data_IF_894800117888
#
_entry.id   IF_894800117888
#
_cell.length_a   1.000
_cell.length_b   1.000
_cell.length_c   1.000
_cell.angle_alpha   90.00
_cell.angle_beta   90.00
_cell.angle_gamma   90.00
#
_symmetry.space_group_name_H-M   'P 1'
#
loop_
_entity.id
_entity.type
_entity.pdbx_description
1 polymer ?
#
# COMPACT_ATOMS: atom_id res chain seq x y z
N UNK A 1 -0.31 41.67 -13.23
CA UNK A 1 0.10 40.48 -13.43
C UNK A 1 1.51 40.77 -12.35
N UNK A 2 1.63 40.17 -11.21
CA UNK A 2 2.82 40.24 -10.53
C UNK A 2 3.81 38.59 -11.34
N UNK A 3 5.09 39.51 -11.50
CA UNK A 3 6.21 38.63 -11.92
C UNK A 3 6.70 37.87 -10.61
N UNK A 4 6.00 36.38 -11.20
CA UNK A 4 6.48 35.52 -9.75
C UNK A 4 8.15 35.62 -10.15
N UNK A 5 9.11 36.06 -9.15
CA UNK A 5 10.12 35.74 -8.79
C UNK A 5 10.63 34.39 -8.40
N UNK A 6 10.25 33.44 -9.77
CA UNK A 6 11.03 31.83 -9.38
C UNK A 6 12.08 31.87 -8.59
N UNK A 7 12.80 31.20 -7.72
CA UNK A 7 13.85 31.52 -7.25
C UNK A 7 14.66 30.23 -8.20
N UNK A 8 15.97 30.38 -8.25
CA UNK A 8 16.74 29.62 -9.63
C UNK A 8 17.88 28.96 -8.77
N UNK A 9 18.15 27.72 -9.23
CA UNK A 9 19.40 26.97 -8.55
C UNK A 9 19.98 26.81 -9.59
N UNK A 10 21.67 27.19 -9.37
CA UNK A 10 22.44 27.36 -11.11
C UNK A 10 23.45 26.33 -10.37
N UNK A 11 23.31 25.27 -11.32
CA UNK A 11 24.58 24.45 -11.86
C UNK A 11 25.45 25.21 -12.86
N UNK A 12 26.89 25.22 -12.16
CA UNK A 12 28.20 25.66 -12.69
C UNK A 12 28.62 24.23 -13.33
N UNK A 13 28.85 24.08 -14.67
CA UNK A 13 29.93 22.69 -14.96
C UNK A 13 30.64 22.84 -16.55
N UNK A 14 31.47 22.36 -16.67
CA UNK A 14 32.66 22.61 -17.36
C UNK A 14 32.27 23.30 -19.24
N UNK A 15 31.06 23.18 -19.51
CA UNK A 15 30.28 23.58 -20.68
C UNK A 15 30.00 25.42 -20.39
N UNK A 16 29.63 25.74 -19.14
CA UNK A 16 29.33 26.80 -18.43
C UNK A 16 28.23 26.93 -17.59
N UNK A 17 27.85 27.68 -17.42
CA UNK A 17 26.65 27.56 -16.39
C UNK A 17 24.98 27.79 -16.70
N UNK A 18 24.25 26.62 -16.10
CA UNK A 18 22.71 26.94 -16.79
C UNK A 18 21.07 26.59 -15.51
N UNK A 19 20.92 27.77 -15.73
CA UNK A 19 19.68 27.89 -14.11
C UNK A 19 18.42 27.24 -14.55
N UNK A 20 18.31 26.68 -13.43
CA UNK A 20 17.22 25.45 -12.83
C UNK A 20 15.74 26.20 -11.82
N UNK A 21 14.59 26.11 -12.22
CA UNK A 21 13.58 26.81 -11.70
C UNK A 21 13.81 25.83 -10.26
N UNK A 22 12.93 26.47 -9.20
CA UNK A 22 13.21 25.62 -7.81
C UNK A 22 11.39 25.78 -7.98
N UNK A 23 10.73 24.29 -7.40
CA UNK A 23 9.65 24.45 -6.97
C UNK A 23 9.66 24.41 -5.77
N UNK A 24 8.80 25.36 -4.77
CA UNK A 24 8.72 25.18 -3.61
C UNK A 24 7.69 24.37 -3.34
N UNK A 25 7.89 23.10 -2.23
CA UNK A 25 6.55 22.33 -1.68
C UNK A 25 5.83 23.24 -0.58
N UNK A 26 4.68 22.48 -0.39
CA UNK A 26 3.74 23.23 1.01
C UNK A 26 4.63 22.60 2.35
N UNK A 27 4.99 21.45 2.05
CA UNK A 27 5.69 21.05 3.45
C UNK A 27 6.55 20.22 2.80
N UNK A 28 8.21 19.81 3.35
CA UNK A 28 9.03 19.05 2.99
C UNK A 28 10.11 19.99 2.30
N UNK A 29 10.73 19.36 1.67
CA UNK A 29 11.87 19.67 1.07
C UNK A 29 11.62 20.35 -1.00
N UNK A 30 11.90 21.80 -0.79
CA UNK A 30 12.10 22.22 -2.27
C UNK A 30 12.43 21.50 -3.60
N UNK A 31 11.98 21.51 -4.90
CA UNK A 31 12.72 20.42 -5.67
C UNK A 31 12.83 21.39 -6.71
N UNK A 32 14.69 21.18 -7.50
CA UNK A 32 15.05 21.06 -8.44
C UNK A 32 14.21 20.49 -9.83
N UNK A 33 14.02 21.82 -10.64
CA UNK A 33 13.30 21.00 -12.08
C UNK A 33 14.87 21.10 -13.44
N UNK A 34 14.42 19.69 -13.09
CA UNK A 34 15.55 19.44 -14.14
C UNK A 34 15.12 18.98 -15.54
N UNK A 35 13.99 19.31 -16.24
CA UNK A 35 13.09 18.55 -17.07
C UNK A 35 14.68 18.79 -18.55
N UNK A 36 14.70 20.23 -18.45
CA UNK A 36 15.37 20.39 -19.65
C UNK A 36 17.02 20.05 -19.82
N UNK A 37 17.93 19.64 -18.28
CA UNK A 37 19.17 19.41 -17.97
C UNK A 37 19.92 18.97 -19.45
N UNK A 38 19.39 18.01 -19.13
CA UNK A 38 20.11 17.23 -20.82
C UNK A 38 19.97 18.25 -21.96
N UNK A 39 18.57 18.42 -22.49
CA UNK A 39 19.04 18.92 -23.64
C UNK A 39 19.95 20.02 -23.96
N UNK A 40 20.41 21.18 -22.91
CA UNK A 40 20.52 22.48 -22.41
C UNK A 40 22.43 22.28 -22.13
N UNK A 41 22.73 20.96 -21.46
CA UNK A 41 23.63 20.95 -21.04
C UNK A 41 24.30 19.68 -21.71
N UNK A 42 23.70 18.44 -21.52
CA UNK A 42 24.70 17.06 -22.04
C UNK A 42 24.72 15.87 -21.26
N UNK A 43 24.10 16.53 -19.85
CA UNK A 43 24.22 15.93 -18.55
C UNK A 43 22.71 15.26 -18.26
N UNK A 44 23.00 14.18 -17.42
CA UNK A 44 22.18 13.67 -16.61
C UNK A 44 22.49 13.87 -15.56
N UNK A 45 21.32 13.44 -14.43
CA UNK A 45 21.17 13.36 -12.91
C UNK A 45 22.08 11.64 -12.59
N UNK A 46 22.56 11.05 -11.84
CA UNK A 46 23.11 9.89 -11.45
C UNK A 46 22.66 9.40 -9.80
N UNK A 47 21.33 9.32 -9.43
CA UNK A 47 20.94 8.90 -7.94
C UNK A 47 20.53 7.69 -8.08
N UNK A 48 20.97 6.78 -8.08
CA UNK A 48 20.82 4.89 -8.05
C UNK A 48 20.08 4.27 -7.16
N UNK A 49 19.65 5.53 -6.33
CA UNK A 49 18.81 5.32 -5.09
C UNK A 49 17.74 6.21 -5.00
N UNK A 50 17.66 6.67 -6.09
CA UNK A 50 16.85 8.02 -5.60
C UNK A 50 16.19 8.64 -4.33
N UNK A 51 17.44 8.55 -3.97
CA UNK A 51 17.56 9.59 -2.36
C UNK A 51 17.24 10.86 -2.27
N UNK A 52 17.49 11.92 -3.59
CA UNK A 52 17.14 13.14 -4.04
C UNK A 52 16.67 13.50 -5.18
N UNK A 53 16.07 12.42 -5.56
CA UNK A 53 15.00 12.10 -6.83
C UNK A 53 13.65 12.42 -6.55
N UNK A 54 12.75 13.93 -6.53
CA UNK A 54 11.70 13.78 -6.97
C UNK A 54 11.17 13.95 -7.94
N UNK A 55 10.15 12.39 -7.85
CA UNK A 55 9.88 11.93 -8.96
C UNK A 55 7.48 12.40 -9.60
N UNK A 56 7.70 13.38 -8.74
CA UNK A 56 5.87 13.84 -8.69
C UNK A 56 6.13 14.56 -7.45
N UNK A 57 4.41 15.45 -7.78
CA UNK A 57 4.20 16.44 -6.68
C UNK A 57 3.00 15.58 -6.15
N UNK A 58 2.90 15.18 -4.87
CA UNK A 58 1.42 14.38 -4.26
C UNK A 58 1.05 15.64 -3.10
N UNK A 59 -0.39 15.22 -3.07
CA UNK A 59 -0.90 16.23 -2.33
C UNK A 59 -1.49 15.20 -1.19
N UNK A 60 -1.13 13.67 -1.54
CA UNK A 60 -1.56 12.55 -0.18
C UNK A 60 -1.26 12.85 1.00
N UNK A 61 -0.29 12.33 0.94
CA UNK A 61 0.68 12.53 1.92
C UNK A 61 2.20 13.12 2.50
N UNK A 62 2.27 13.06 3.99
CA UNK A 62 3.03 13.94 4.60
C UNK A 62 3.64 13.11 5.38
N UNK A 63 5.10 13.21 5.30
CA UNK A 63 6.41 12.38 5.94
C UNK A 63 7.12 13.57 6.69
N UNK A 64 7.76 13.16 8.08
CA UNK A 64 8.96 13.92 8.64
C UNK A 64 9.18 13.14 9.35
N UNK A 65 10.61 12.15 9.12
CA UNK A 65 11.07 11.12 9.93
C UNK A 65 11.54 11.35 10.85
N UNK A 66 12.27 12.64 11.14
CA UNK A 66 12.65 13.43 11.94
C UNK A 66 11.87 13.89 13.66
N UNK A 67 10.42 14.64 13.27
CA UNK A 67 10.04 14.99 14.02
C UNK A 67 8.51 13.51 14.19
N UNK A 68 9.31 12.49 13.61
CA UNK A 68 7.99 11.50 13.82
C UNK A 68 6.57 11.85 12.93
N UNK A 69 6.25 12.47 12.33
CA UNK A 69 4.74 12.65 11.40
C UNK A 69 4.68 12.26 10.52
N UNK A 70 3.61 12.23 10.69
CA UNK A 70 2.83 11.34 9.26
C UNK A 70 1.23 11.94 9.42
N UNK A 71 0.78 12.17 8.09
CA UNK A 71 -0.15 13.33 7.55
C UNK A 71 -1.12 12.53 6.33
N UNK A 72 -1.93 12.06 6.41
CA UNK A 72 -2.59 11.83 5.06
C UNK A 72 -3.72 13.20 5.10
N UNK A 73 -3.48 14.04 3.75
CA UNK A 73 -3.83 15.06 2.93
C UNK A 73 -4.40 16.01 4.20
N UNK A 74 -3.22 15.87 5.06
CA UNK A 74 -3.26 17.11 6.04
C UNK A 74 -3.98 16.47 7.50
N UNK A 75 -4.46 15.60 7.82
CA UNK A 75 -4.78 14.86 8.70
C UNK A 75 -3.69 14.13 9.81
N UNK A 76 -3.43 14.22 10.61
CA UNK A 76 -2.53 13.36 11.69
C UNK A 76 -3.10 11.87 11.39
N UNK A 77 -1.93 10.65 11.34
CA UNK A 77 -2.08 9.76 11.21
C UNK A 77 -2.69 9.38 12.92
N UNK A 78 -2.37 9.94 13.86
CA UNK A 78 -3.27 9.47 15.18
C UNK A 78 -4.66 9.59 15.31
N UNK A 79 -5.28 10.96 14.71
CA UNK A 79 -6.32 10.95 14.83
C UNK A 79 -7.01 10.20 13.88
N UNK A 80 -6.34 10.02 12.95
CA UNK A 80 -7.17 9.04 12.14
C UNK A 80 -7.42 7.52 12.23
N UNK A 81 -6.19 7.10 13.00
CA UNK A 81 -6.31 5.54 13.10
C UNK A 81 -6.98 5.37 14.84
N UNK A 82 -7.57 6.21 15.69
CA UNK A 82 -8.32 6.27 16.83
C UNK A 82 -9.70 6.27 16.36
N UNK A 83 -10.24 7.42 15.24
CA UNK A 83 -11.52 8.12 15.27
C UNK A 83 -11.83 7.75 14.28
N UNK A 84 -11.51 7.22 12.81
CA UNK A 84 -12.06 6.90 11.27
C UNK A 84 -12.03 5.38 11.24
N UNK A 85 -12.66 5.12 10.42
CA UNK A 85 -12.40 3.60 9.64
C UNK A 85 -11.29 3.81 8.56
N UNK A 86 -11.13 2.39 8.17
CA UNK A 86 -10.62 2.16 7.08
C UNK A 86 -10.91 2.38 5.89
N UNK A 87 -12.58 2.46 5.43
CA UNK A 87 -13.12 3.25 4.19
C UNK A 87 -13.42 4.52 4.62
N UNK A 88 -13.12 5.05 5.58
CA UNK A 88 -13.30 6.70 5.87
C UNK A 88 -11.71 7.57 5.36
N UNK A 89 -10.77 6.37 5.70
CA UNK A 89 -9.43 7.05 5.51
C UNK A 89 -9.33 6.40 3.78
N UNK A 90 -9.71 5.70 3.32
CA UNK A 90 -9.38 5.25 1.65
C UNK A 90 -10.52 5.95 0.96
N UNK A 91 -11.62 7.05 1.67
CA UNK A 91 -12.13 7.76 0.88
C UNK A 91 -11.24 9.13 0.36
N UNK A 92 -10.73 9.65 1.93
CA UNK A 92 -9.94 11.06 1.99
C UNK A 92 -8.80 10.14 1.00
N UNK A 93 -8.30 9.70 0.94
CA UNK A 93 -7.01 9.48 0.44
C UNK A 93 -7.00 8.92 -1.40
N UNK A 94 -8.56 8.84 -1.71
CA UNK A 94 -8.60 8.83 -2.91
C UNK A 94 -9.34 10.13 -3.40
N UNK A 95 -10.73 11.02 -2.94
CA UNK A 95 -11.00 11.90 -2.98
C UNK A 95 -10.96 13.18 -2.36
N UNK A 96 -9.84 13.53 -1.58
CA UNK A 96 -8.88 14.58 -0.82
C UNK A 96 -9.85 14.87 -0.02
N UNK A 97 -10.69 14.41 0.90
CA UNK A 97 -11.57 15.18 1.97
C UNK A 97 -12.52 14.18 2.73
N UNK A 98 -12.70 13.97 4.02
CA UNK A 98 -13.09 13.01 4.71
C UNK A 98 -14.66 13.00 4.05
N UNK A 99 -15.26 11.70 4.01
CA UNK A 99 -16.58 11.73 3.43
C UNK A 99 -17.66 12.51 4.87
N UNK A 100 -19.42 12.67 3.97
CA UNK A 100 -19.95 12.78 4.90
C UNK A 100 -20.44 11.61 5.17
N UNK A 101 -21.82 11.68 6.27
CA UNK A 101 -22.40 10.29 5.68
C UNK A 101 -22.90 9.54 5.09
N UNK A 102 -23.44 10.83 3.98
CA UNK A 102 -24.35 9.80 2.97
C UNK A 102 -23.42 9.59 1.45
N UNK A 103 -22.11 10.09 1.70
CA UNK A 103 -21.11 9.42 0.90
C UNK A 103 -20.15 8.14 1.23
N UNK A 104 -20.27 8.25 2.87
CA UNK A 104 -19.13 6.94 3.15
C UNK A 104 -20.48 5.91 3.25
N UNK A 105 -22.00 6.49 3.11
CA UNK A 105 -23.16 4.99 2.77
C UNK A 105 -22.84 4.56 1.62
N UNK A 106 -22.57 5.98 0.74
CA UNK A 106 -22.70 5.36 -1.03
C UNK A 106 -21.93 4.43 -1.50
N UNK A 107 -20.58 4.75 -0.76
CA UNK A 107 -18.84 4.24 -1.13
C UNK A 107 -19.09 2.87 -0.26
N UNK A 108 -19.71 3.19 1.05
CA UNK A 108 -19.57 1.85 1.59
C UNK A 108 -21.17 0.89 0.70
N UNK A 109 -21.98 1.10 0.41
CA UNK A 109 -22.52 0.51 -0.74
C UNK A 109 -22.39 -0.52 -1.46
N UNK A 110 -21.55 0.38 -2.53
CA UNK A 110 -20.51 0.29 -3.51
C UNK A 110 -19.73 -0.78 -3.48
N UNK A 111 -18.93 -0.81 -2.46
CA UNK A 111 -17.85 -2.07 -1.92
C UNK A 111 -18.81 -2.86 -1.79
N UNK A 112 -19.67 -2.76 -1.30
CA UNK A 112 -20.86 -4.16 -0.73
C UNK A 112 -21.01 -4.83 -2.00
N UNK A 113 -21.47 -4.10 -2.98
CA UNK A 113 -21.88 -4.93 -4.29
C UNK A 113 -21.38 -4.98 -4.94
N UNK A 114 -19.71 -5.16 -5.23
CA UNK A 114 -19.07 -5.22 -5.73
C UNK A 114 -18.05 -6.32 -5.42
N UNK A 115 -18.08 -6.72 -4.03
CA UNK A 115 -17.23 -8.18 -3.41
C UNK A 115 -17.30 -9.06 -4.13
N UNK A 116 -18.20 -9.50 -4.63
CA UNK A 116 -18.54 -11.51 -5.34
C UNK A 116 -17.45 -11.66 -6.86
N UNK A 117 -16.76 -12.29 -6.76
CA UNK A 117 -16.53 -13.04 -8.03
C UNK A 117 -17.26 -13.90 -8.63
N UNK A 118 -16.82 -13.86 -10.01
CA UNK A 118 -17.23 -15.49 -11.13
C UNK A 118 -16.92 -16.23 -10.53
N UNK A 119 -18.05 -17.09 -10.84
CA UNK A 119 -17.62 -18.90 -10.00
C UNK A 119 -16.14 -19.00 -11.03
N UNK A 120 -16.26 -18.63 -12.33
CA UNK A 120 -15.36 -19.19 -13.08
C UNK A 120 -13.95 -19.11 -12.46
N UNK A 121 -13.95 -17.64 -12.04
CA UNK A 121 -12.21 -17.23 -11.52
C UNK A 121 -11.98 -18.06 -10.39
N UNK A 122 -12.52 -18.70 -9.79
CA UNK A 122 -12.17 -19.68 -8.44
C UNK A 122 -11.02 -20.78 -9.12
N UNK A 123 -11.22 -21.18 -10.55
CA UNK A 123 -10.15 -21.59 -11.28
C UNK A 123 -9.45 -21.21 -10.94
N UNK A 124 -8.82 -20.11 -11.30
CA UNK A 124 -7.60 -19.74 -11.30
C UNK A 124 -6.48 -19.71 -9.38
N UNK A 125 -7.59 -20.11 -8.53
CA UNK A 125 -6.74 -20.24 -7.64
C UNK A 125 -6.27 -22.41 -7.69
N UNK A 126 -6.84 -23.24 -8.06
CA UNK A 126 -6.43 -24.40 -8.97
C UNK A 126 -4.90 -24.87 -9.48
N UNK A 127 -4.67 -23.43 -9.90
CA UNK A 127 -3.44 -23.54 -10.65
C UNK A 127 -2.13 -23.28 -9.98
N UNK A 128 -2.41 -22.74 -8.68
CA UNK A 128 -0.90 -22.40 -7.83
C UNK A 128 -0.80 -24.12 -6.89
N UNK A 129 0.16 -24.43 -6.59
CA UNK A 129 0.86 -25.03 -5.47
C UNK A 129 0.02 -24.61 -4.35
N UNK A 130 -0.15 -25.08 -3.12
CA UNK A 130 -0.71 -25.22 -1.86
C UNK A 130 0.71 -24.52 -0.76
N UNK A 131 1.38 -24.56 -1.26
CA UNK A 131 2.70 -24.16 -0.56
C UNK A 131 3.09 -22.59 -1.54
N UNK A 132 2.24 -21.93 -2.44
CA UNK A 132 2.87 -20.81 -2.95
C UNK A 132 2.90 -19.89 -2.37
N UNK A 133 3.58 -18.98 -2.15
CA UNK A 133 3.51 -17.64 -1.80
C UNK A 133 2.42 -16.52 -1.90
N UNK A 134 1.57 -16.33 -0.94
CA UNK A 134 0.58 -15.38 -0.70
C UNK A 134 0.29 -14.33 -1.58
N UNK A 135 1.56 -13.85 -1.41
CA UNK A 135 1.61 -12.67 -2.27
C UNK A 135 1.81 -12.50 -3.48
N UNK A 136 2.62 -13.31 -3.81
CA UNK A 136 2.51 -14.40 -5.25
C UNK A 136 0.69 -14.64 -6.13
N UNK A 137 -0.20 -15.17 -5.33
CA UNK A 137 -0.85 -15.58 -5.50
C UNK A 137 -1.90 -14.36 -6.11
N UNK A 138 -1.32 -13.45 -4.92
CA UNK A 138 -2.15 -12.38 -4.94
C UNK A 138 -2.39 -11.40 -5.92
N UNK A 139 -1.03 -11.06 -6.22
CA UNK A 139 -0.66 -10.16 -7.15
C UNK A 139 -0.92 -11.11 -8.81
N UNK A 140 -1.19 -12.20 -8.81
CA UNK A 140 -1.54 -13.18 -10.35
C UNK A 140 -2.89 -12.90 -10.46
N UNK A 141 -3.89 -12.86 -8.86
CA UNK A 141 -5.25 -13.00 -9.16
C UNK A 141 -5.73 -11.56 -9.27
N UNK A 142 -5.07 -10.54 -8.92
CA UNK A 142 -5.41 -9.12 -9.11
C UNK A 142 -5.07 -8.70 -10.67
N UNK A 143 -4.34 -9.29 -11.46
CA UNK A 143 -3.92 -9.45 -12.60
C UNK A 143 -4.74 -9.72 -13.83
N UNK A 144 -5.32 -10.91 -12.95
CA UNK A 144 -6.62 -11.99 -13.91
C UNK A 144 -7.86 -10.88 -14.11
N UNK A 145 -7.87 -10.36 -13.07
CA UNK A 145 -9.33 -9.20 -13.18
C UNK A 145 -9.37 -8.74 -14.32
N UNK A 146 -8.23 -8.16 -14.84
CA UNK A 146 -8.25 -7.37 -16.12
C UNK A 146 -9.19 -8.38 -17.48
N UNK A 147 -8.91 -9.60 -16.81
CA UNK A 147 -9.65 -10.52 -18.37
C UNK A 147 -11.09 -10.36 -18.14
N UNK A 148 -11.56 -10.10 -16.44
CA UNK A 148 -12.84 -10.17 -16.18
C UNK A 148 -13.81 -8.88 -16.64
N UNK A 149 -12.81 -7.90 -16.77
CA UNK A 149 -13.74 -6.11 -16.66
C UNK A 149 -12.53 -5.57 -17.68
N UNK A 150 -13.33 -6.23 -18.96
CA UNK A 150 -12.99 -6.06 -20.45
C UNK A 150 -13.63 -4.52 -20.96
N UNK A 151 -14.65 -3.97 -19.97
CA UNK A 151 -15.22 -2.43 -20.23
C UNK A 151 -14.74 -1.19 -19.42
N UNK A 152 -13.27 -2.00 -18.23
CA UNK A 152 -12.83 -0.99 -17.60
C UNK A 152 -11.46 -0.77 -17.64
N UNK A 153 -10.61 -0.70 -18.57
CA UNK A 153 -9.02 -1.27 -18.88
C UNK A 153 -8.49 0.47 -19.63
N UNK A 154 -9.65 1.64 -19.68
CA UNK A 154 -9.15 2.59 -20.24
C UNK A 154 -8.72 3.56 -18.74
N UNK A 155 -7.25 3.41 -18.75
CA UNK A 155 -6.53 4.89 -17.59
C UNK A 155 -6.79 5.94 -17.87
N UNK A 156 -7.56 6.51 -19.23
CA UNK A 156 -7.53 8.29 -19.19
C UNK A 156 -8.92 8.43 -19.27
N UNK A 157 -10.22 7.82 -19.07
CA UNK A 157 -11.34 7.38 -18.85
C UNK A 157 -11.87 7.70 -17.09
N UNK A 158 -12.25 8.34 -16.64
CA UNK A 158 -12.44 8.79 -15.19
C UNK A 158 -13.87 7.47 -14.60
N UNK A 159 -14.34 7.62 -16.00
CA UNK A 159 -15.75 6.23 -14.97
C UNK A 159 -15.44 5.53 -14.95
N UNK A 160 -14.32 4.69 -16.00
CA UNK A 160 -13.87 3.34 -15.79
C UNK A 160 -12.61 3.55 -14.83
N UNK A 161 -11.73 4.34 -14.65
CA UNK A 161 -11.21 4.65 -13.25
C UNK A 161 -11.56 4.28 -12.29
N UNK A 162 -13.03 5.34 -11.91
CA UNK A 162 -13.61 5.01 -10.62
C UNK A 162 -14.37 3.94 -10.74
N UNK A 163 -14.96 2.92 -11.60
CA UNK A 163 -15.13 1.49 -11.44
C UNK A 163 -14.20 0.93 -10.87
N UNK A 164 -12.70 0.78 -11.60
CA UNK A 164 -12.17 0.13 -11.49
C UNK A 164 -11.17 0.07 -10.46
N UNK A 165 -11.41 0.98 -9.50
CA UNK A 165 -11.12 1.43 -8.42
C UNK A 165 -11.79 0.93 -7.07
N UNK A 166 -13.45 1.34 -6.84
CA UNK A 166 -13.73 0.67 -6.59
C UNK A 166 -13.98 -1.29 -6.17
N UNK A 167 -14.03 -1.62 -7.53
CA UNK A 167 -13.96 -3.07 -8.08
C UNK A 167 -12.24 -3.41 -7.06
N UNK A 168 -11.52 -3.09 -7.33
CA UNK A 168 -10.04 -3.48 -6.17
C UNK A 168 -9.97 -3.27 -4.98
N UNK A 169 -10.85 -2.19 -4.51
CA UNK A 169 -11.08 -2.22 -3.30
C UNK A 169 -11.84 -3.40 -2.22
N UNK A 170 -12.95 -3.57 -3.64
CA UNK A 170 -13.89 -4.71 -2.91
C UNK A 170 -13.30 -5.91 -2.86
N UNK A 171 -12.81 -6.35 -4.09
CA UNK A 171 -12.09 -7.90 -4.10
C UNK A 171 -10.93 -7.91 -3.75
N UNK A 172 -9.86 -6.97 -3.75
CA UNK A 172 -8.23 -7.33 -3.07
C UNK A 172 -8.71 -8.40 -1.59
N UNK A 173 -9.15 -7.88 -0.65
CA UNK A 173 -9.50 -8.59 0.19
C UNK A 173 -10.64 -10.12 0.43
N UNK A 174 -11.29 -9.97 -0.70
CA UNK A 174 -11.94 -11.48 -1.04
C UNK A 174 -10.63 -12.38 -1.57
N UNK A 175 -9.83 -11.46 -2.78
CA UNK A 175 -8.90 -12.37 -3.33
C UNK A 175 -7.70 -12.85 -2.32
N UNK A 176 -7.62 -12.30 -1.57
CA UNK A 176 -6.44 -12.51 0.10
C UNK A 176 -7.00 -13.45 0.78
N UNK A 177 -8.89 -13.43 0.94
CA UNK A 177 -9.08 -14.74 1.98
C UNK A 177 -9.11 -15.99 1.05
N UNK A 178 -9.77 -15.76 -0.65
CA UNK A 178 -9.63 -17.53 -1.63
C UNK A 178 -8.32 -17.76 -1.39
N UNK A 179 -7.28 -16.61 -1.45
CA UNK A 179 -5.75 -17.13 -1.68
C UNK A 179 -5.15 -18.52 -0.43
N UNK A 180 -5.70 -18.03 0.60
CA UNK A 180 -5.22 -18.28 1.90
C UNK A 180 -6.05 -19.46 2.05
N UNK A 181 -7.43 -19.78 1.49
CA UNK A 181 -8.42 -20.96 2.19
C UNK A 181 -7.83 -21.85 1.14
N UNK A 182 -7.24 -21.76 -0.48
CA UNK A 182 -6.57 -22.40 -1.47
C UNK A 182 -5.33 -22.76 -0.52
N UNK A 183 -4.47 -22.36 -0.14
CA UNK A 183 -3.59 -23.05 0.33
C UNK A 183 -3.77 -24.02 1.88
N UNK A 184 -4.92 -23.57 2.07
CA UNK A 184 -5.28 -24.90 3.24
C UNK A 184 -6.24 -25.75 3.01
N UNK A 185 -6.76 -26.00 1.52
CA UNK A 185 -7.35 -26.77 1.10
C UNK A 185 -8.94 -26.72 1.72
N UNK A 186 -9.28 -25.29 2.33
CA UNK A 186 -11.00 -24.98 2.91
C UNK A 186 -11.50 -24.50 1.54
N UNK A 187 -13.06 -25.01 1.93
CA UNK A 187 -13.83 -24.80 1.47
C UNK A 187 -14.01 -22.61 1.15
N UNK A 188 -14.33 -22.74 0.34
CA UNK A 188 -14.64 -20.62 -0.14
C UNK A 188 -16.12 -20.55 0.60
N UNK A 189 -15.36 -18.68 1.19
CA UNK A 189 -16.67 -18.34 1.85
C UNK A 189 -17.01 -17.45 1.03
N UNK A 190 -18.78 -17.08 0.64
CA UNK A 190 -18.96 -16.14 -0.49
C UNK A 190 -19.02 -15.00 1.03
N UNK A 191 -18.99 -14.03 0.43
CA UNK A 191 -19.12 -12.47 0.74
C UNK A 191 -20.33 -12.04 1.51
N UNK A 192 -20.38 -11.63 2.74
CA UNK A 192 -21.67 -11.37 2.97
C UNK A 192 -22.28 -10.06 3.47
N UNK A 193 -23.31 -9.42 3.12
CA UNK A 193 -23.74 -7.76 2.66
C UNK A 193 -23.93 -7.61 4.01
N UNK A 194 -24.53 -8.08 4.50
CA UNK A 194 -25.12 -7.51 6.20
C UNK A 194 -23.77 -6.93 7.65
N UNK A 195 -22.37 -7.69 7.03
CA UNK A 195 -21.35 -7.27 7.85
C UNK A 195 -20.46 -6.12 7.59
N UNK A 196 -19.99 -5.63 8.02
CA UNK A 196 -19.07 -4.17 7.25
C UNK A 196 -17.58 -5.38 6.95
N UNK A 197 -16.66 -4.38 6.40
CA UNK A 197 -16.19 -4.70 4.88
C UNK A 197 -15.22 -5.78 6.05
N UNK A 198 -14.37 -5.24 7.11
CA UNK A 198 -13.42 -6.32 8.26
C UNK A 198 -14.37 -7.65 8.92
N UNK A 199 -15.07 -7.00 9.10
CA UNK A 199 -15.92 -8.46 9.34
C UNK A 199 -15.94 -9.48 8.18
N UNK A 200 -16.78 -8.92 7.53
CA UNK A 200 -16.53 -9.82 6.26
C UNK A 200 -15.33 -10.96 6.07
N UNK A 201 -14.71 -9.74 5.38
CA UNK A 201 -13.23 -10.34 5.29
C UNK A 201 -12.80 -11.40 6.63
N UNK A 202 -12.56 -11.27 7.92
CA UNK A 202 -12.33 -11.81 8.77
C UNK A 202 -13.28 -13.51 8.63
N UNK A 203 -14.71 -12.93 8.52
CA UNK A 203 -15.26 -14.28 8.44
C UNK A 203 -14.91 -15.12 6.82
N UNK A 204 -14.55 -14.51 5.66
CA UNK A 204 -14.00 -15.16 4.75
C UNK A 204 -13.03 -15.76 4.90
N UNK A 205 -12.07 -15.26 6.00
CA UNK A 205 -10.54 -16.01 6.58
C UNK A 205 -10.92 -17.27 7.44
N UNK A 206 -11.55 -17.08 8.01
CA UNK A 206 -11.64 -17.91 9.35
C UNK A 206 -12.68 -18.60 9.53
N UNK A 207 -14.23 -18.61 9.22
CA UNK A 207 -15.08 -19.28 9.07
C UNK A 207 -15.43 -20.44 8.22
N UNK A 208 -16.34 -20.94 8.48
CA UNK A 208 -16.77 -22.22 7.82
C UNK A 208 -17.85 -22.50 7.35
N UNK A 209 -18.32 -23.22 6.68
CA UNK A 209 -19.79 -22.41 5.76
C UNK A 209 -21.35 -23.58 7.06
N UNK A 210 -20.50 -24.58 7.37
CA UNK A 210 -21.39 -24.99 8.31
C UNK A 210 -21.91 -24.76 10.12
N UNK A 211 -21.18 -23.25 10.17
CA UNK A 211 -21.35 -22.98 11.52
C UNK A 211 -21.49 -21.23 11.34
N UNK A 212 -21.92 -20.40 12.06
CA UNK A 212 -21.81 -19.11 12.22
C UNK A 212 -20.76 -18.44 12.63
N UNK A 213 -20.19 -17.54 12.15
CA UNK A 213 -18.51 -16.85 12.59
C UNK A 213 -18.67 -15.96 13.51
N UNK A 214 -18.21 -15.58 14.85
CA UNK A 214 -19.08 -14.77 15.37
C UNK A 214 -17.31 -13.60 15.34
N UNK A 215 -17.29 -12.78 14.66
CA UNK A 215 -15.96 -11.91 14.38
C UNK A 215 -16.14 -11.44 16.16
N UNK A 216 -14.88 -11.16 17.03
CA UNK A 216 -14.11 -10.52 17.61
C UNK A 216 -14.10 -8.67 17.45
N UNK A 217 -15.06 -8.08 17.78
CA UNK A 217 -14.95 -6.36 17.40
C UNK A 217 -13.41 -6.22 18.15
N UNK A 218 -12.89 -6.27 18.89
CA UNK A 218 -11.63 -5.88 19.46
C UNK A 218 -10.11 -6.41 18.31
N UNK A 219 -10.56 -7.39 17.66
CA UNK A 219 -10.02 -7.97 16.41
C UNK A 219 -10.48 -6.85 14.87
N UNK A 220 -11.18 -6.71 15.22
CA UNK A 220 -12.27 -5.93 13.53
C UNK A 220 -11.05 -4.78 13.84
N UNK A 221 -11.70 -3.78 15.17
CA UNK A 221 -11.11 -2.71 15.63
C UNK A 221 -9.38 -2.44 15.14
N UNK A 222 -8.64 -3.66 15.90
CA UNK A 222 -7.31 -4.01 15.64
C UNK A 222 -6.77 -3.80 13.65
N UNK A 223 -8.15 -4.54 13.18
CA UNK A 223 -7.38 -4.66 12.02
C UNK A 223 -7.81 -3.41 11.06
N UNK A 224 -8.48 -2.66 11.48
CA UNK A 224 -9.02 -1.06 11.09
C UNK A 224 -7.73 -0.38 11.04
N UNK A 225 -7.29 -0.08 12.04
CA UNK A 225 -6.02 0.31 12.58
C UNK A 225 -4.86 0.07 11.58
N UNK A 226 -4.63 -1.18 11.54
CA UNK A 226 -3.50 -1.73 10.56
C UNK A 226 -3.76 -1.36 9.66
N UNK A 227 -4.65 -1.50 9.18
CA UNK A 227 -4.68 -0.91 7.87
C UNK A 227 -4.84 0.39 7.49
N UNK A 228 -5.58 1.44 8.06
CA UNK A 228 -5.19 2.99 7.94
C UNK A 228 -3.68 3.48 8.73
N UNK A 229 -2.65 2.25 9.02
CA UNK A 229 -1.23 3.01 9.40
C UNK A 229 -0.45 2.28 8.47
N UNK A 230 -1.42 1.65 7.38
CA UNK A 230 -0.22 1.28 6.02
C UNK A 230 -0.86 1.48 4.86
N UNK A 231 -1.58 2.47 4.62
CA UNK A 231 -2.53 2.48 3.92
C UNK A 231 -2.11 3.66 2.44
N UNK A 232 -1.20 4.36 3.14
CA UNK A 232 0.42 5.67 2.10
C UNK A 232 1.23 5.22 3.08
N UNK A 233 2.11 5.61 2.35
CA UNK A 233 3.84 6.09 2.94
C UNK A 233 4.40 6.75 1.52
N UNK A 234 3.64 7.90 0.92
CA UNK A 234 4.43 8.81 -0.15
C UNK A 234 4.80 7.62 -1.52
N UNK A 235 5.78 8.08 -1.80
CA UNK A 235 6.53 7.26 -3.50
C UNK A 235 7.15 6.29 -2.94
N UNK A 236 6.97 5.33 -2.13
CA UNK A 236 7.69 3.85 -1.90
C UNK A 236 7.72 2.95 -2.79
N UNK A 237 8.22 2.00 -2.82
CA UNK A 237 8.35 1.32 -3.96
C UNK A 237 7.64 1.05 -5.05
N UNK A 238 5.79 0.36 -4.13
CA UNK A 238 5.02 0.38 -4.35
C UNK A 238 4.12 1.04 -5.55
N UNK A 239 3.72 2.27 -4.77
CA UNK A 239 3.63 3.31 -5.22
C UNK A 239 4.13 3.87 -6.68
N UNK A 240 5.60 3.79 -6.74
CA UNK A 240 6.34 4.12 -7.73
C UNK A 240 6.33 3.17 -8.47
N UNK A 241 6.15 2.22 -8.36
CA UNK A 241 6.06 0.98 -9.43
C UNK A 241 4.66 0.98 -10.16
N UNK A 242 3.50 1.22 -9.56
CA UNK A 242 2.30 1.04 -9.78
C UNK A 242 2.68 2.68 -10.89
N UNK A 243 2.89 3.38 -10.75
CA UNK A 243 3.02 4.99 -11.28
C UNK A 243 3.84 4.84 -12.70
N UNK A 244 5.07 3.88 -12.46
CA UNK A 244 5.61 3.44 -13.61
C UNK A 244 4.65 2.84 -14.80
N UNK A 245 4.41 2.03 -14.49
CA UNK A 245 3.49 0.70 -15.16
C UNK A 245 2.12 1.80 -15.38
N UNK A 246 1.70 2.54 -15.04
CA UNK A 246 0.49 3.00 -15.14
C UNK A 246 1.04 4.75 -16.29
N UNK A 247 2.48 4.59 -16.37
CA UNK A 247 3.00 5.70 -17.31
C UNK A 247 2.53 5.58 -18.87
N UNK A 248 3.01 4.06 -19.04
CA UNK A 248 2.96 3.45 -20.35
C UNK A 248 0.98 3.07 -20.85
N UNK A 249 0.35 4.09 -19.94
CA UNK A 249 -1.44 3.83 -20.28
C UNK A 249 -1.82 2.05 -19.82
N UNK A 250 -1.36 1.11 -18.92
CA UNK A 250 -1.11 0.06 -18.70
C UNK A 250 -3.24 0.50 -17.83
N UNK A 251 -3.95 -0.86 -17.70
CA UNK A 251 -5.16 -0.69 -16.93
C UNK A 251 -4.80 -0.51 -15.59
N UNK A 252 -5.44 -0.07 -14.65
CA UNK A 252 -5.22 -0.27 -12.94
C UNK A 252 -5.23 -1.48 -12.40
N UNK A 253 -5.73 -2.56 -12.84
CA UNK A 253 -5.96 -4.15 -12.38
C UNK A 253 -4.03 -4.44 -12.62
N UNK A 254 -3.82 -3.98 -13.62
CA UNK A 254 -1.76 -4.32 -14.00
C UNK A 254 -1.39 -3.96 -13.54
N UNK A 255 -1.35 -2.75 -13.43
CA UNK A 255 -0.93 -1.29 -12.42
C UNK A 255 -0.48 -1.60 -10.95
N UNK A 256 -1.70 -1.76 -10.19
CA UNK A 256 -1.85 -2.16 -8.97
C UNK A 256 -0.94 -3.74 -8.43
N UNK A 257 -1.26 -4.23 -9.53
CA UNK A 257 -0.89 -6.23 -9.65
C UNK A 257 0.57 -5.79 -9.51
N UNK A 258 1.54 -5.01 -10.22
CA UNK A 258 2.77 -4.38 -10.16
C UNK A 258 3.20 -3.93 -8.75
N UNK A 259 2.34 -3.29 -8.36
CA UNK A 259 2.18 -2.55 -6.70
C UNK A 259 2.46 -3.55 -5.67
N UNK A 260 1.76 -4.77 -5.58
CA UNK A 260 1.49 -5.67 -5.27
C UNK A 260 3.05 -6.41 -5.04
N UNK A 261 3.40 -6.68 -6.36
CA UNK A 261 4.53 -7.51 -6.27
C UNK A 261 5.42 -7.02 -6.31
N UNK A 262 5.95 -5.57 -6.20
CA UNK A 262 6.56 -4.97 -5.27
C UNK A 262 6.87 -5.08 -4.09
N UNK A 263 5.90 -4.75 -3.28
CA UNK A 263 5.50 -4.92 -1.91
C UNK A 263 5.58 -6.06 -0.88
N UNK A 264 5.74 -7.33 -2.28
CA UNK A 264 6.15 -8.77 -2.06
C UNK A 264 8.00 -9.07 -1.73
N UNK A 265 8.46 -7.89 -1.83
CA UNK A 265 10.02 -8.11 -1.74
C UNK A 265 10.34 -7.84 -0.39
N UNK A 266 11.49 -8.40 0.23
CA UNK A 266 11.95 -9.03 1.86
C UNK A 266 11.92 -7.15 2.17
N UNK A 267 12.35 -6.40 1.13
CA UNK A 267 12.89 -5.37 2.00
C UNK A 267 12.37 -4.13 1.37
N UNK A 268 10.64 -4.49 1.62
CA UNK A 268 9.87 -3.59 1.36
C UNK A 268 8.48 -3.85 2.82
N UNK A 269 7.96 -5.21 1.69
CA UNK A 269 6.48 -5.66 2.73
C UNK A 269 7.06 -6.47 3.53
N UNK A 270 8.05 -6.68 3.56
CA UNK A 270 8.51 -8.43 3.71
C UNK A 270 8.79 -8.26 5.34
N UNK A 271 8.85 -7.61 5.61
CA UNK A 271 8.91 -6.75 7.77
C UNK A 271 7.85 -7.67 8.17
N UNK A 272 6.82 -7.38 7.90
CA UNK A 272 5.69 -8.53 8.85
C UNK A 272 5.84 -9.84 9.15
N UNK A 273 6.19 -10.25 7.57
CA UNK A 273 6.43 -11.44 7.78
C UNK A 273 7.30 -11.69 8.72
N UNK A 274 8.71 -10.96 8.89
CA UNK A 274 9.98 -11.24 9.61
C UNK A 274 9.56 -11.19 11.15
N UNK A 275 8.85 -10.63 11.40
CA UNK A 275 8.44 -10.07 12.73
C UNK A 275 7.76 -11.57 13.52
N UNK A 276 6.90 -12.15 12.19
CA UNK A 276 5.84 -13.65 12.90
C UNK A 276 6.85 -14.59 13.13
N UNK A 277 8.15 -14.71 11.54
CA UNK A 277 8.95 -15.66 11.75
C UNK A 277 9.94 -15.74 13.34
N UNK A 278 10.43 -14.63 13.13
CA UNK A 278 11.11 -14.31 14.98
C UNK A 278 10.38 -14.80 16.14
N UNK A 279 8.89 -14.53 16.21
CA UNK A 279 8.59 -14.46 16.95
C UNK A 279 8.21 -16.33 17.29
N UNK A 280 7.28 -17.43 16.44
CA UNK A 280 7.74 -17.93 15.86
C UNK A 280 8.98 -19.17 16.37
N UNK A 281 9.90 -18.48 16.13
CA UNK A 281 10.99 -18.73 16.28
C UNK A 281 11.50 -19.05 18.22
N UNK A 282 11.26 -17.43 18.64
CA UNK A 282 11.01 -17.56 20.39
C UNK A 282 10.21 -18.35 20.79
N UNK A 283 9.02 -18.69 20.23
CA UNK A 283 7.63 -19.91 20.93
C UNK A 283 8.59 -20.86 20.42
N UNK A 284 8.98 -21.83 19.73
CA UNK A 284 8.99 -22.65 19.37
C UNK A 284 10.53 -23.35 20.11
N UNK A 285 11.56 -22.05 19.61
CA UNK A 285 13.12 -22.99 20.16
C UNK A 285 13.51 -22.10 21.74
N UNK A 286 12.93 -21.26 22.19
CA UNK A 286 13.32 -21.06 23.92
C UNK A 286 11.96 -21.23 24.28
N UNK A 287 11.11 -21.67 24.33
CA UNK A 287 10.01 -22.55 25.15
C UNK A 287 8.83 -20.81 25.60
N UNK A 288 9.16 -20.03 25.05
CA UNK A 288 8.51 -18.32 24.52
C UNK A 288 8.67 -17.24 25.71
N UNK A 289 10.30 -17.70 25.96
CA UNK A 289 11.49 -16.66 26.82
C UNK A 289 12.18 -16.32 25.63
N UNK A 290 11.49 -14.97 25.76
CA UNK A 290 12.47 -13.77 24.65
C UNK A 290 13.64 -13.42 25.55
N UNK A 291 13.85 -13.99 26.87
CA UNK A 291 15.42 -13.30 27.13
C UNK A 291 16.63 -13.35 26.25
N UNK A 292 16.71 -14.69 26.24
CA UNK A 292 17.96 -15.31 25.63
C UNK A 292 18.13 -14.53 24.15
N UNK A 293 16.89 -14.43 23.66
CA UNK A 293 16.84 -13.75 21.92
C UNK A 293 17.27 -12.21 22.11
N UNK A 294 17.24 -11.79 23.15
CA UNK A 294 17.15 -10.11 23.71
C UNK A 294 18.24 -10.35 23.67
N UNK A 295 19.29 -10.56 24.52
CA UNK A 295 20.66 -10.78 24.52
C UNK A 295 21.37 -10.95 23.98
N UNK A 296 21.12 -11.92 22.98
CA UNK A 296 21.98 -11.66 21.38
C UNK A 296 21.81 -10.76 20.29
N UNK A 297 20.55 -10.35 20.36
CA UNK A 297 20.25 -9.21 20.01
C UNK A 297 21.28 -7.63 20.51
N UNK A 298 20.83 -7.30 22.03
CA UNK A 298 21.97 -6.30 22.54
C UNK A 298 23.20 -6.66 22.35
N UNK A 299 23.88 -8.31 22.25
CA UNK A 299 25.21 -8.21 22.00
C UNK A 299 25.54 -8.30 20.53
N UNK A 300 24.62 -8.13 19.74
CA UNK A 300 24.71 -8.09 18.38
C UNK A 300 25.45 -8.64 17.30
N UNK A 301 24.73 -9.76 17.83
CA UNK A 301 25.00 -11.09 17.19
C UNK A 301 24.96 -11.52 15.94
N UNK A 302 26.08 -11.65 15.01
CA UNK A 302 25.80 -11.72 13.90
C UNK A 302 24.43 -12.58 12.81
N UNK A 303 23.72 -12.06 12.22
CA UNK A 303 22.68 -12.79 11.69
C UNK A 303 21.23 -12.62 12.74
N UNK A 304 22.02 -12.02 14.28
CA UNK A 304 20.37 -11.91 14.84
C UNK A 304 19.89 -10.25 14.36
N UNK A 305 18.75 -10.13 14.36
CA UNK A 305 18.21 -8.88 14.35
C UNK A 305 16.60 -9.19 15.27
N UNK A 306 16.79 -7.90 15.63
CA UNK A 306 14.65 -7.91 16.47
C UNK A 306 14.52 -7.19 15.19
N UNK A 307 13.34 -7.67 14.64
CA UNK A 307 12.35 -7.32 13.61
C UNK A 307 11.62 -6.70 14.31
N UNK A 308 10.84 -5.73 13.37
CA UNK A 308 9.45 -4.60 13.65
C UNK A 308 10.11 -3.59 14.36
N UNK A 309 11.10 -3.45 14.65
CA UNK A 309 11.93 -2.17 15.28
C UNK A 309 12.99 -1.72 14.22
N UNK A 310 12.92 -0.56 14.33
CA UNK A 310 13.80 0.59 13.31
C UNK A 310 13.11 0.82 12.40
N UNK A 311 12.91 1.50 12.03
CA UNK A 311 12.22 2.27 10.45
C UNK A 311 12.97 2.84 9.52
N UNK A 312 13.22 3.30 8.53
CA UNK A 312 14.18 3.56 7.59
C UNK A 312 14.15 5.06 7.46
N UNK A 313 12.86 5.54 7.33
CA UNK A 313 12.39 7.06 7.74
C UNK A 313 12.16 7.48 9.32
N UNK A 314 11.58 6.84 9.77
CA UNK A 314 11.50 7.22 10.97
C UNK A 314 12.42 6.77 12.22
N UNK A 315 13.61 8.47 12.57
CA UNK A 315 14.80 8.19 13.49
C UNK A 315 14.09 8.45 14.90
N UNK A 316 13.19 8.87 15.45
CA UNK A 316 13.20 9.99 16.63
C UNK A 316 12.05 9.25 17.25
N UNK A 317 10.87 8.49 16.75
CA UNK A 317 10.13 7.38 17.67
C UNK A 317 10.11 6.28 17.58
N UNK A 318 11.67 5.28 17.32
CA UNK A 318 11.21 3.86 17.85
C UNK A 318 12.48 3.38 18.57
#
# INVERSE_FOLDING_TARGET
MATENKDKAVLHYPGGEYEMDIMHAAEGNDGVVLGKLLGETGLVTFDPGYVSTGSTESKITYIDGEAGILRYRGYDIADLAENATFNEVSYLLINGELPTTDELEHFNSDLRHHTLLDEDFKAAFNIFPRNAHPMAVLASSVNILSAYYQDQLDPLDEEQLDKATVRLMAKVPMLAAYAYRASRGKPYMYPDNSLNPRENFMRMMFGYPTEDYHVDPVLTKALDKLLILHADHEQNCSTSTVRMIASAQANMFVSIAGGINALAGPLHGGANQAVLEMLEDIKNNHDGDATDFMNRVKNKEKGVRLMGFGHRVYLSLI
#
